data_IF_609819350273
#
_entry.id   IF_609819350273
#
_cell.length_a   1.000
_cell.length_b   1.000
_cell.length_c   1.000
_cell.angle_alpha   90.00
_cell.angle_beta   90.00
_cell.angle_gamma   90.00
#
_symmetry.space_group_name_H-M   'P 1'
#
loop_
_entity.id
_entity.type
_entity.pdbx_description
1 polymer ?
#
# COMPACT_ATOMS: atom_id res chain seq x y z
N UNK A 1 -14.09 39.42 -20.86
CA UNK A 1 -15.13 38.24 -19.86
C UNK A 1 -14.02 37.11 -20.15
N UNK A 2 -13.81 36.65 -19.51
CA UNK A 2 -12.97 35.75 -18.86
C UNK A 2 -13.29 33.65 -19.35
N UNK A 3 -12.01 33.95 -20.52
CA UNK A 3 -12.40 32.42 -20.93
C UNK A 3 -12.17 30.89 -20.18
N UNK A 4 -13.10 30.71 -19.31
CA UNK A 4 -12.68 29.83 -18.26
C UNK A 4 -13.12 29.01 -18.98
N UNK A 5 -13.94 28.34 -20.29
CA UNK A 5 -15.23 27.59 -20.66
C UNK A 5 -14.91 26.36 -21.69
N UNK A 6 -13.57 26.81 -21.83
CA UNK A 6 -12.95 25.57 -23.11
C UNK A 6 -12.04 24.50 -23.14
N UNK A 7 -12.09 23.96 -21.10
CA UNK A 7 -11.82 22.57 -20.83
C UNK A 7 -12.33 21.63 -21.25
N UNK A 8 -13.34 21.87 -22.52
CA UNK A 8 -14.35 20.65 -23.12
C UNK A 8 -14.35 20.19 -24.01
N UNK A 9 -13.05 20.22 -24.37
CA UNK A 9 -12.64 20.50 -25.78
C UNK A 9 -11.88 19.33 -26.62
N UNK A 10 -12.03 17.79 -26.04
CA UNK A 10 -11.61 16.98 -26.99
C UNK A 10 -11.24 15.34 -26.05
N UNK A 11 -11.71 14.83 -25.18
CA UNK A 11 -12.08 14.06 -24.27
C UNK A 11 -12.58 14.43 -22.81
N UNK A 12 -13.75 13.65 -22.89
CA UNK A 12 -14.52 14.68 -21.31
C UNK A 12 -14.18 14.04 -20.31
N UNK A 13 -14.16 15.22 -18.85
CA UNK A 13 -13.72 14.80 -17.90
C UNK A 13 -14.46 13.40 -17.44
N UNK A 14 -15.76 13.11 -18.21
CA UNK A 14 -17.00 11.91 -17.96
C UNK A 14 -15.85 10.64 -18.37
N UNK A 15 -15.03 10.75 -19.17
CA UNK A 15 -14.26 9.65 -20.12
C UNK A 15 -13.27 8.77 -18.99
N UNK A 16 -12.49 10.47 -18.42
CA UNK A 16 -11.69 10.27 -17.00
C UNK A 16 -12.16 9.12 -16.19
N UNK A 17 -13.24 9.75 -15.57
CA UNK A 17 -14.13 9.61 -14.22
C UNK A 17 -14.08 8.27 -14.60
N UNK A 18 -14.76 7.09 -16.14
CA UNK A 18 -14.91 5.96 -16.07
C UNK A 18 -13.95 4.92 -16.07
N UNK A 19 -12.76 5.64 -15.97
CA UNK A 19 -11.69 4.87 -15.99
C UNK A 19 -10.76 4.84 -14.47
N UNK A 20 -10.61 6.51 -14.01
CA UNK A 20 -10.54 6.85 -12.59
C UNK A 20 -11.17 5.91 -11.65
N UNK A 21 -12.01 6.20 -11.65
CA UNK A 21 -13.40 5.52 -10.87
C UNK A 21 -13.09 3.79 -10.29
N UNK A 22 -13.22 3.12 -11.40
CA UNK A 22 -12.66 1.35 -11.30
C UNK A 22 -11.38 1.34 -10.78
N UNK A 23 -10.30 2.13 -11.47
CA UNK A 23 -8.99 1.78 -10.59
C UNK A 23 -8.62 2.89 -9.29
N UNK A 24 -9.40 3.35 -8.91
CA UNK A 24 -9.58 4.43 -7.40
C UNK A 24 -9.75 3.09 -6.92
N UNK A 25 -11.03 2.16 -7.21
CA UNK A 25 -11.60 1.05 -6.45
C UNK A 25 -11.05 0.23 -6.43
N UNK A 26 -10.61 -0.55 -7.12
CA UNK A 26 -9.30 -1.75 -7.11
C UNK A 26 -7.99 -0.81 -6.60
N UNK A 27 -7.42 0.08 -6.69
CA UNK A 27 -6.37 0.22 -5.83
C UNK A 27 -6.67 0.46 -4.38
N UNK A 28 -7.58 1.00 -4.01
CA UNK A 28 -8.14 1.25 -2.93
C UNK A 28 -8.45 0.07 -1.88
N UNK A 29 -8.91 -0.75 -2.79
CA UNK A 29 -9.63 -2.49 -1.77
C UNK A 29 -8.01 -3.14 -1.89
N UNK A 30 -6.74 -3.32 -2.72
CA UNK A 30 -5.83 -3.34 -2.51
C UNK A 30 -5.00 -2.74 -1.10
N UNK A 31 -5.13 -1.75 -1.67
CA UNK A 31 -4.13 -0.82 -0.19
C UNK A 31 -4.69 -1.31 0.90
N UNK A 32 -6.28 -1.41 0.71
CA UNK A 32 -6.74 -1.66 2.56
C UNK A 32 -6.82 -3.23 2.88
N UNK A 33 -6.51 -3.96 1.95
CA UNK A 33 -5.88 -5.64 1.65
C UNK A 33 -4.34 -5.31 2.36
N UNK A 34 -3.54 -4.96 1.72
CA UNK A 34 -2.32 -4.70 2.24
C UNK A 34 -1.99 -4.04 3.66
N UNK A 35 -2.44 -3.14 3.38
CA UNK A 35 -2.79 -2.22 5.20
C UNK A 35 -2.79 -3.51 6.05
N UNK A 36 -3.56 -4.38 6.05
CA UNK A 36 -4.52 -5.38 7.00
C UNK A 36 -3.43 -6.56 6.95
N UNK A 37 -3.04 -6.71 6.03
CA UNK A 37 -1.85 -7.88 5.74
C UNK A 37 -0.39 -7.48 6.78
N UNK A 38 0.17 -6.00 6.61
CA UNK A 38 1.26 -5.46 7.39
C UNK A 38 0.77 -5.57 8.47
N UNK A 39 0.32 -5.14 9.24
CA UNK A 39 -0.86 -5.01 10.94
C UNK A 39 -0.64 -6.68 11.38
N UNK A 40 -0.47 -7.76 10.65
CA UNK A 40 -0.64 -9.11 10.73
C UNK A 40 0.90 -9.50 10.75
N UNK A 41 1.09 -8.70 9.88
CA UNK A 41 3.07 -9.56 9.57
C UNK A 41 3.40 -8.81 10.56
N UNK A 42 3.37 -7.71 11.81
CA UNK A 42 4.37 -6.87 12.11
C UNK A 42 4.00 -7.14 14.09
N UNK A 43 2.55 -8.21 13.83
CA UNK A 43 2.51 -8.97 15.28
C UNK A 43 3.15 -10.12 15.08
N UNK A 44 3.53 -10.60 13.96
CA UNK A 44 4.08 -12.13 13.68
C UNK A 44 5.75 -11.95 14.21
N UNK A 45 6.40 -10.85 13.66
CA UNK A 45 7.54 -9.97 13.63
C UNK A 45 8.15 -9.58 14.92
N UNK A 46 7.42 -8.88 15.90
CA UNK A 46 7.64 -8.70 17.26
C UNK A 46 7.22 -10.41 18.34
N UNK A 47 6.62 -11.00 18.08
CA UNK A 47 6.92 -12.46 18.28
C UNK A 47 8.24 -13.08 17.99
N UNK A 48 8.88 -12.94 17.26
CA UNK A 48 9.92 -13.74 16.64
C UNK A 48 11.37 -12.38 17.24
N UNK A 49 11.56 -11.55 17.99
CA UNK A 49 12.16 -10.35 18.55
C UNK A 49 12.53 -10.92 19.43
N UNK A 50 12.89 -11.83 20.07
CA UNK A 50 13.86 -11.94 21.32
C UNK A 50 15.36 -13.80 20.84
N UNK A 51 15.96 -13.65 20.39
CA UNK A 51 17.06 -14.28 20.22
C UNK A 51 17.51 -15.05 21.42
N UNK A 52 17.95 -16.45 20.63
CA UNK A 52 19.00 -16.96 21.64
C UNK A 52 20.56 -16.76 20.64
N UNK A 53 20.98 -15.64 21.21
CA UNK A 53 22.80 -15.68 21.69
C UNK A 53 22.80 -17.05 21.91
N UNK A 54 23.02 -18.00 21.46
CA UNK A 54 23.67 -19.12 22.04
C UNK A 54 25.45 -18.46 21.26
N UNK A 55 26.23 -17.59 21.97
CA UNK A 55 26.85 -17.57 22.53
C UNK A 55 27.63 -19.03 22.59
N UNK A 56 28.25 -19.56 21.14
CA UNK A 56 29.04 -20.65 21.23
C UNK A 56 29.71 -20.98 22.32
N UNK A 57 29.75 -22.07 23.17
CA UNK A 57 30.74 -22.50 24.51
C UNK A 57 31.82 -22.35 24.07
N UNK A 58 32.59 -21.69 24.36
CA UNK A 58 33.87 -21.65 23.96
C UNK A 58 34.45 -23.24 24.70
N UNK A 59 34.95 -23.71 23.47
CA UNK A 59 35.56 -25.06 23.58
C UNK A 59 36.72 -24.74 24.12
N UNK A 60 37.57 -24.44 25.12
CA UNK A 60 38.46 -24.34 26.04
C UNK A 60 38.15 -25.59 26.85
N UNK A 61 39.00 -26.62 26.92
CA UNK A 61 39.01 -28.03 27.91
C UNK A 61 39.75 -28.70 27.07
#
# INVERSE_FOLDING_TARGET
MSSELVFAHQGGWDEALLVVGPLIIIGGLLHLANRRLKKRLDALDDGRAAPPAAESPAVDQ
#
